data_IF_204872512043
#
_entry.id   IF_204872512043
#
_cell.length_a   1.000
_cell.length_b   1.000
_cell.length_c   1.000
_cell.angle_alpha   90.00
_cell.angle_beta   90.00
_cell.angle_gamma   90.00
#
_symmetry.space_group_name_H-M   'P 1'
#
loop_
_entity.id
_entity.type
_entity.pdbx_description
1 polymer ?
#
# COMPACT_ATOMS: atom_id res chain seq x y z
N UNK A 1 -9.92 -14.99 -7.27
CA UNK A 1 -10.48 -13.72 -6.72
C UNK A 1 -10.53 -13.46 -5.40
N UNK A 2 -9.95 -11.91 -4.50
CA UNK A 2 -10.18 -11.64 -3.43
C UNK A 2 -11.64 -12.38 -2.89
N UNK A 3 -11.86 -12.58 -1.68
CA UNK A 3 -13.31 -13.10 -0.92
C UNK A 3 -13.66 -11.46 -0.35
N UNK A 4 -14.77 -11.35 -0.91
CA UNK A 4 -15.36 -9.74 -0.83
C UNK A 4 -16.41 -10.39 0.72
N UNK A 5 -16.29 -9.43 1.51
CA UNK A 5 -17.24 -9.72 3.29
C UNK A 5 -17.54 -8.13 3.24
N UNK A 6 -18.36 -8.33 3.67
CA UNK A 6 -19.32 -6.94 4.60
C UNK A 6 -18.51 -6.49 5.72
N UNK A 7 -18.09 -5.40 6.03
CA UNK A 7 -17.77 -5.17 7.16
C UNK A 7 -18.58 -3.84 8.11
N UNK A 8 -18.83 -4.09 9.32
CA UNK A 8 -19.31 -2.43 9.73
C UNK A 8 -17.79 -2.03 10.74
N UNK A 9 -17.48 -0.66 10.33
CA UNK A 9 -15.99 -0.36 10.75
C UNK A 9 -16.43 1.11 10.83
N UNK A 10 -15.96 1.67 11.90
CA UNK A 10 -15.75 3.14 11.87
C UNK A 10 -14.63 3.60 10.90
N UNK A 11 -14.47 4.80 10.34
CA UNK A 11 -13.48 5.05 9.13
C UNK A 11 -13.38 6.34 8.91
N UNK A 12 -12.16 6.76 8.99
CA UNK A 12 -12.20 8.53 8.61
C UNK A 12 -12.83 8.67 7.21
N UNK A 13 -13.48 9.74 7.11
CA UNK A 13 -14.26 10.09 5.69
C UNK A 13 -13.17 11.07 5.07
N UNK A 14 -12.21 11.99 5.81
CA UNK A 14 -10.81 12.77 4.63
C UNK A 14 -10.32 11.78 4.46
N UNK A 15 -9.86 10.64 4.63
CA UNK A 15 -9.15 9.83 3.99
C UNK A 15 -9.57 8.95 2.97
N UNK A 16 -11.12 8.89 3.11
CA UNK A 16 -11.94 7.91 2.25
C UNK A 16 -11.46 9.14 0.72
N UNK A 17 -12.07 10.17 1.27
CA UNK A 17 -12.45 11.01 -0.57
C UNK A 17 -10.64 11.43 -0.84
N UNK A 18 -9.52 12.13 0.21
CA UNK A 18 -8.23 11.84 -0.41
C UNK A 18 -8.26 10.51 -1.44
N UNK A 19 -8.52 9.11 -0.52
CA UNK A 19 -8.15 7.92 -1.43
C UNK A 19 -9.02 8.27 -3.18
N UNK A 20 -10.53 8.56 -2.82
CA UNK A 20 -10.90 8.27 -3.62
C UNK A 20 -9.90 9.26 -5.16
N UNK A 21 -9.86 10.77 -4.78
CA UNK A 21 -8.93 11.47 -5.77
C UNK A 21 -7.85 10.91 -6.22
N UNK A 22 -6.94 10.09 -4.61
CA UNK A 22 -5.58 9.15 -5.55
C UNK A 22 -5.54 8.41 -6.00
N UNK A 23 -6.68 7.67 -6.53
CA UNK A 23 -6.90 6.08 -6.61
C UNK A 23 -7.93 6.27 -8.00
N UNK A 24 -8.11 7.64 -8.14
CA UNK A 24 -9.34 8.02 -9.73
C UNK A 24 -10.57 7.21 -9.23
N UNK A 25 -11.08 6.79 -7.68
CA UNK A 25 -11.85 5.86 -7.66
C UNK A 25 -13.64 6.59 -7.60
N UNK A 26 -14.53 5.89 -8.31
CA UNK A 26 -15.62 5.96 -8.62
C UNK A 26 -16.55 6.03 -7.15
N UNK A 27 -16.22 4.99 -6.43
CA UNK A 27 -16.87 4.61 -4.95
C UNK A 27 -15.89 4.72 -3.77
N UNK A 28 -16.19 4.96 -2.63
CA UNK A 28 -15.44 4.77 -1.50
C UNK A 28 -15.09 3.41 -1.24
N UNK A 29 -16.07 2.15 -1.59
CA UNK A 29 -15.84 0.79 -1.45
C UNK A 29 -14.42 0.82 -2.40
N UNK A 30 -14.38 0.95 -3.43
CA UNK A 30 -13.55 0.96 -4.45
C UNK A 30 -12.04 1.41 -3.90
N UNK A 31 -11.96 2.92 -3.65
CA UNK A 31 -10.96 3.43 -2.72
C UNK A 31 -10.37 2.66 -1.55
N UNK A 32 -10.96 2.18 -0.87
CA UNK A 32 -10.70 1.50 0.37
C UNK A 32 -10.13 0.17 -0.04
N UNK A 33 -10.97 -0.95 -0.93
CA UNK A 33 -10.13 -2.07 -1.27
C UNK A 33 -8.94 -1.91 -1.94
N UNK A 34 -8.39 -0.75 -2.83
CA UNK A 34 -7.57 -0.38 -3.60
C UNK A 34 -6.31 0.59 -2.29
N UNK A 35 -6.44 0.87 -1.54
CA UNK A 35 -6.08 1.38 -0.53
C UNK A 35 -5.47 -0.15 0.58
N UNK A 36 -6.37 -0.78 0.70
CA UNK A 36 -5.83 -2.14 1.29
C UNK A 36 -4.87 -3.39 0.30
N UNK A 37 -5.28 -3.35 -1.14
CA UNK A 37 -4.58 -3.78 -2.29
C UNK A 37 -3.08 -3.54 -1.83
N UNK A 38 -2.54 -2.02 -2.30
CA UNK A 38 -1.51 -1.12 -2.20
C UNK A 38 -0.41 -1.19 -0.85
N UNK A 39 -1.05 -1.98 0.20
CA UNK A 39 -0.56 -1.97 1.48
C UNK A 39 -0.29 -3.45 1.65
N UNK A 40 -0.56 -4.21 0.62
CA UNK A 40 -0.54 -6.01 0.55
C UNK A 40 0.96 -6.19 0.09
N UNK A 41 0.60 -5.19 -1.60
CA UNK A 41 1.60 -5.04 -2.37
C UNK A 41 2.94 -4.89 -1.23
N UNK A 42 3.06 -3.54 -1.12
CA UNK A 42 4.40 -3.16 -0.39
C UNK A 42 4.74 -3.67 0.60
N UNK A 43 3.99 -4.76 1.21
CA UNK A 43 4.40 -5.83 2.31
C UNK A 43 5.18 -6.66 1.63
N UNK A 44 4.50 -7.33 0.54
CA UNK A 44 5.20 -8.21 -0.50
C UNK A 44 6.51 -7.45 -1.34
N UNK A 45 6.78 -6.32 -1.75
CA UNK A 45 7.81 -5.97 -2.03
C UNK A 45 8.62 -5.72 -1.21
N UNK A 46 8.72 -5.18 -0.09
CA UNK A 46 9.25 -4.85 1.18
C UNK A 46 9.93 -6.32 1.26
N UNK A 47 9.46 -7.50 1.57
CA UNK A 47 9.61 -9.18 1.79
C UNK A 47 10.29 -9.12 0.85
N UNK A 48 10.12 -9.06 -0.79
CA UNK A 48 10.89 -9.46 -1.72
C UNK A 48 12.38 -8.94 -1.59
N UNK A 49 12.38 -7.36 -1.38
CA UNK A 49 13.47 -6.65 -0.99
C UNK A 49 14.31 -7.39 0.11
N UNK A 50 13.93 -7.59 1.16
CA UNK A 50 14.95 -8.12 2.06
C UNK A 50 15.36 -9.32 1.96
N UNK A 51 14.42 -10.15 1.00
CA UNK A 51 14.72 -11.08 0.49
C UNK A 51 15.73 -11.32 -0.72
N UNK A 52 16.01 -10.32 -1.34
CA UNK A 52 16.80 -10.02 -2.45
C UNK A 52 17.52 -9.19 -1.45
N UNK A 53 18.19 -8.90 -0.50
CA UNK A 53 18.96 -7.74 -0.05
C UNK A 53 19.54 -8.40 1.14
N UNK A 54 19.78 -9.53 1.21
CA UNK A 54 20.61 -10.47 1.90
C UNK A 54 22.17 -10.23 1.22
N UNK A 55 22.60 -8.98 1.17
CA UNK A 55 24.28 -8.94 0.69
C UNK A 55 24.47 -7.27 0.39
N UNK A 56 24.49 -6.86 1.14
CA UNK A 56 25.58 -5.58 1.06
C UNK A 56 25.93 -4.78 -0.39
N UNK A 57 25.48 -3.28 0.20
CA UNK A 57 26.53 -2.45 -0.41
C UNK A 57 25.85 -1.40 0.82
N UNK A 58 27.36 -0.65 1.50
CA UNK A 58 26.81 0.50 1.83
C UNK A 58 26.91 1.53 1.12
N UNK A 59 26.33 2.49 1.17
CA UNK A 59 25.72 3.64 0.42
C UNK A 59 26.92 4.49 1.17
N UNK A 60 27.88 4.61 1.70
CA UNK A 60 29.42 5.04 2.05
C UNK A 60 30.27 5.36 0.68
N UNK A 61 31.07 6.59 0.58
CA UNK A 61 31.81 6.96 -0.21
C UNK A 61 31.23 7.11 -1.42
N UNK A 62 30.80 8.49 -2.01
CA UNK A 62 31.13 8.80 -3.22
C UNK A 62 31.35 10.83 -2.73
N UNK A 63 32.21 10.88 -2.01
CA UNK A 63 32.46 12.45 -1.93
C UNK A 63 33.87 12.40 -1.64
N UNK A 64 35.00 11.62 -2.53
CA UNK A 64 36.63 12.52 -1.79
C UNK A 64 36.61 13.20 -3.47
#
# INVERSE_FOLDING_TARGET
MARMVKKTIELNQDFIDRARIIFRAKTEKQAVNKALEMVVIDDEIVAAHERLGGKGRLIEEVFE
#
